data_IF_137776940929
#
_entry.id   IF_137776940929
#
_cell.length_a   1.000
_cell.length_b   1.000
_cell.length_c   1.000
_cell.angle_alpha   90.00
_cell.angle_beta   90.00
_cell.angle_gamma   90.00
#
_symmetry.space_group_name_H-M   'P 1'
#
loop_
_entity.id
_entity.type
_entity.pdbx_description
1 polymer ?
#
# COMPACT_ATOMS: atom_id res chain seq x y z
N UNK A 1 -8.63 -11.28 -19.39
CA UNK A 1 -9.97 -10.34 -18.90
C UNK A 1 -9.83 -9.41 -17.89
N UNK A 2 -9.86 -8.05 -18.54
CA UNK A 2 -9.88 -6.94 -17.15
C UNK A 2 -11.19 -6.46 -16.49
N UNK A 3 -11.40 -6.73 -14.86
CA UNK A 3 -12.51 -6.58 -14.95
C UNK A 3 -13.71 -5.55 -16.04
N UNK A 4 -14.76 -5.84 -15.84
CA UNK A 4 -15.22 -4.84 -16.48
C UNK A 4 -15.38 -3.82 -15.27
N UNK A 5 -15.16 -2.66 -15.90
CA UNK A 5 -15.17 -1.25 -14.84
C UNK A 5 -13.82 -1.42 -14.33
N UNK A 6 -12.38 -2.18 -14.60
CA UNK A 6 -11.36 -1.90 -13.97
C UNK A 6 -10.51 -0.98 -14.82
N UNK A 7 -10.42 0.31 -14.11
CA UNK A 7 -9.24 1.30 -14.94
C UNK A 7 -7.77 1.39 -14.27
N UNK A 8 -7.26 0.46 -15.19
CA UNK A 8 -5.91 0.63 -15.24
C UNK A 8 -5.08 1.42 -15.87
N UNK A 9 -4.08 1.91 -15.93
CA UNK A 9 -3.03 2.70 -16.43
C UNK A 9 -3.37 3.80 -17.41
N UNK A 10 -4.19 3.88 -18.86
CA UNK A 10 -4.39 4.69 -19.42
C UNK A 10 -6.05 5.56 -19.13
N UNK A 11 -6.80 4.53 -18.71
CA UNK A 11 -7.67 4.25 -18.53
C UNK A 11 -8.18 4.31 -16.81
N UNK A 12 -7.21 4.86 -15.89
CA UNK A 12 -7.39 5.48 -14.74
C UNK A 12 -8.94 6.61 -14.75
N UNK A 13 -9.61 6.78 -14.01
CA UNK A 13 -10.03 7.96 -13.78
C UNK A 13 -10.02 9.27 -12.96
N UNK A 14 -10.47 10.16 -14.17
CA UNK A 14 -10.05 11.94 -13.72
C UNK A 14 -9.72 11.99 -12.38
N UNK A 15 -10.61 11.38 -11.37
CA UNK A 15 -11.06 11.76 -9.95
C UNK A 15 -9.76 11.05 -9.13
N UNK A 16 -8.86 10.09 -9.64
CA UNK A 16 -8.01 9.12 -9.27
C UNK A 16 -6.53 9.54 -9.38
N UNK A 17 -6.66 10.81 -10.11
CA UNK A 17 -4.95 10.82 -10.88
C UNK A 17 -5.03 12.59 -9.90
N UNK A 18 -3.43 12.86 -9.80
CA UNK A 18 -3.23 14.12 -8.75
C UNK A 18 -2.45 15.01 -9.30
N UNK A 19 -2.50 16.13 -9.35
CA UNK A 19 -1.34 17.34 -9.60
C UNK A 19 -0.63 17.78 -8.47
N UNK A 20 0.56 17.96 -8.79
CA UNK A 20 1.99 18.44 -8.54
C UNK A 20 1.99 19.71 -8.30
N UNK A 21 1.47 20.80 -9.00
CA UNK A 21 1.23 21.98 -8.91
C UNK A 21 -0.25 22.55 -9.70
N UNK A 22 -0.41 23.97 -8.88
CA UNK A 22 -1.73 24.35 -9.60
C UNK A 22 -2.34 23.87 -11.25
N UNK A 23 -1.06 24.60 -12.08
CA UNK A 23 -1.24 24.58 -13.52
C UNK A 23 -0.64 23.55 -14.36
N UNK A 24 0.15 22.34 -13.20
CA UNK A 24 0.52 20.93 -13.96
C UNK A 24 -0.47 19.81 -13.96
N UNK A 25 0.04 19.30 -15.42
CA UNK A 25 -0.62 18.29 -16.14
C UNK A 25 -0.98 17.37 -14.19
N UNK A 26 -2.32 16.60 -14.28
CA UNK A 26 -2.49 15.30 -13.47
C UNK A 26 -1.47 14.14 -13.74
N UNK A 27 -0.07 14.15 -12.90
CA UNK A 27 0.51 12.98 -13.10
C UNK A 27 0.40 11.89 -12.72
N UNK A 28 0.33 10.98 -13.32
CA UNK A 28 -0.93 9.41 -13.55
C UNK A 28 -0.07 8.75 -11.85
N UNK A 29 0.29 9.63 -11.10
CA UNK A 29 0.73 9.47 -9.56
C UNK A 29 0.43 10.03 -8.86
N UNK A 30 -0.13 9.49 -7.84
CA UNK A 30 -0.25 7.95 -7.18
C UNK A 30 -1.19 6.91 -7.82
N UNK A 31 -0.43 5.08 -8.21
CA UNK A 31 -0.97 4.68 -8.93
C UNK A 31 -2.47 3.97 -7.47
N UNK A 32 -3.21 4.87 -7.98
CA UNK A 32 -4.55 3.74 -7.50
C UNK A 32 -5.36 2.86 -8.30
N UNK A 33 -5.43 1.64 -8.00
CA UNK A 33 -6.47 0.53 -8.60
C UNK A 33 -7.72 1.15 -8.29
N UNK A 34 -8.76 1.58 -9.52
CA UNK A 34 -10.47 1.62 -8.86
C UNK A 34 -10.85 0.55 -9.69
N UNK A 35 -11.22 -0.51 -8.76
CA UNK A 35 -12.09 -1.79 -9.26
C UNK A 35 -11.87 -2.53 -7.56
N UNK A 36 -13.61 -3.16 -8.26
CA UNK A 36 -13.75 -4.37 -6.74
C UNK A 36 -12.23 -4.95 -6.29
N UNK A 37 -12.03 -5.41 -5.25
CA UNK A 37 -10.94 -5.05 -4.68
C UNK A 37 -9.41 -4.73 -4.85
N UNK A 38 -9.98 -3.86 -5.38
CA UNK A 38 -8.65 -1.88 -5.35
C UNK A 38 -7.43 -3.28 -5.99
N UNK A 39 -6.37 -2.56 -5.01
CA UNK A 39 -4.60 -2.94 -4.97
C UNK A 39 -4.55 -4.25 -5.32
N UNK A 40 -5.18 -4.76 -4.11
CA UNK A 40 -4.69 -6.57 -4.18
C UNK A 40 -5.49 -7.24 -5.50
N UNK A 41 -5.76 -7.06 -6.96
CA UNK A 41 -6.39 -7.14 -7.94
C UNK A 41 -4.99 -7.48 -8.54
N UNK A 42 -4.38 -6.37 -8.50
CA UNK A 42 -2.97 -5.68 -9.36
C UNK A 42 -1.64 -5.86 -8.82
N UNK A 43 -2.01 -6.21 -7.02
CA UNK A 43 -0.20 -6.58 -6.18
C UNK A 43 0.70 -7.22 -6.85
N UNK A 44 1.67 -7.45 -6.39
CA UNK A 44 2.82 -8.79 -6.40
C UNK A 44 2.37 -9.72 -5.43
N UNK A 45 1.79 -9.22 -4.30
CA UNK A 45 0.81 -10.39 -3.19
C UNK A 45 2.12 -10.69 -2.34
N UNK A 46 3.38 -9.76 -2.03
CA UNK A 46 3.68 -9.67 -0.99
C UNK A 46 3.45 -9.78 0.13
N UNK A 47 3.75 -9.86 1.22
CA UNK A 47 2.76 -10.03 2.51
C UNK A 47 3.76 -10.14 3.95
N UNK A 48 4.69 -9.26 3.96
CA UNK A 48 5.73 -9.33 5.44
C UNK A 48 4.32 -8.97 6.59
N UNK A 49 5.31 -8.87 7.80
CA UNK A 49 4.22 -8.56 8.71
C UNK A 49 5.19 -7.10 8.97
N UNK A 50 4.71 -6.57 9.96
CA UNK A 50 5.54 -5.26 10.70
C UNK A 50 6.20 -5.30 11.92
N UNK A 51 7.21 -4.62 12.34
CA UNK A 51 8.42 -5.38 13.68
C UNK A 51 7.76 -4.16 14.44
N UNK A 52 8.14 -4.68 15.89
CA UNK A 52 7.66 -3.81 16.42
C UNK A 52 8.46 -1.84 16.52
N UNK A 53 9.53 -2.08 16.14
CA UNK A 53 10.27 -0.45 15.51
C UNK A 53 9.51 -0.40 14.52
N UNK A 54 8.34 -1.00 13.90
CA UNK A 54 7.69 0.19 12.68
C UNK A 54 6.79 0.84 13.53
N UNK A 55 6.24 0.22 14.75
CA UNK A 55 4.79 0.77 15.73
C UNK A 55 5.52 1.74 16.61
N UNK A 56 7.01 1.98 16.86
CA UNK A 56 7.66 2.36 17.84
C UNK A 56 9.00 3.46 17.10
N UNK A 57 8.52 3.73 15.62
CA UNK A 57 9.54 4.44 14.80
C UNK A 57 10.28 5.91 15.20
N UNK A 58 9.41 6.10 15.91
CA UNK A 58 9.71 7.51 16.88
C UNK A 58 11.53 7.44 17.58
N UNK A 59 11.72 6.37 18.38
CA UNK A 59 13.11 5.93 18.34
C UNK A 59 14.89 5.98 17.53
N UNK A 60 13.98 6.43 16.26
CA UNK A 60 15.11 6.18 15.03
C UNK A 60 14.92 7.49 14.39
N UNK A 61 13.68 7.91 13.95
CA UNK A 61 12.98 8.66 12.76
C UNK A 61 13.03 10.07 13.81
N UNK A 62 12.99 11.23 12.95
CA UNK A 62 13.11 12.93 13.75
C UNK A 62 11.79 13.14 12.74
N UNK A 63 10.80 13.79 12.97
CA UNK A 63 9.72 14.41 12.62
C UNK A 63 8.78 15.63 12.95
N UNK A 64 8.09 16.42 12.05
CA UNK A 64 7.38 17.33 13.13
C UNK A 64 6.07 16.87 13.51
N UNK A 65 5.83 15.43 13.47
CA UNK A 65 4.61 14.96 13.66
C UNK A 65 4.64 13.49 14.60
N UNK A 66 3.82 13.52 15.29
CA UNK A 66 3.77 12.02 16.25
C UNK A 66 3.95 10.93 15.50
N UNK A 67 4.06 10.25 15.02
CA UNK A 67 4.76 8.96 13.82
C UNK A 67 4.60 7.26 14.48
N UNK A 68 4.64 7.20 16.06
CA UNK A 68 4.38 6.21 16.62
C UNK A 68 2.97 5.85 16.68
N UNK A 69 2.64 3.98 16.51
CA UNK A 69 1.18 4.29 16.51
C UNK A 69 0.78 3.57 18.08
N UNK A 70 -0.48 4.25 18.21
CA UNK A 70 -1.29 4.24 19.39
C UNK A 70 -1.59 2.50 20.00
N UNK A 71 -1.52 1.44 19.31
CA UNK A 71 -1.02 -0.01 19.29
C UNK A 71 0.12 -0.26 19.47
N UNK A 72 -0.10 -1.92 19.51
CA UNK A 72 1.20 -2.32 19.93
C UNK A 72 1.38 -3.55 18.87
N UNK A 73 2.46 -4.20 18.63
CA UNK A 73 2.53 -5.77 17.88
C UNK A 73 1.77 -6.71 18.69
N UNK A 74 1.17 -6.43 19.89
CA UNK A 74 0.52 -7.84 20.33
C UNK A 74 -1.29 -7.25 20.17
N UNK A 75 -1.63 -6.22 19.67
CA UNK A 75 -3.17 -5.85 19.29
C UNK A 75 -3.61 -6.96 17.65
N UNK A 76 -1.88 -6.75 16.85
CA UNK A 76 -2.13 -7.16 15.31
C UNK A 76 -2.00 -8.45 15.32
N UNK A 77 -0.99 -9.07 16.20
CA UNK A 77 -0.57 -10.61 16.35
C UNK A 77 -1.88 -11.72 16.13
N UNK A 78 -2.96 -11.29 16.59
CA UNK A 78 -4.00 -12.20 16.05
C UNK A 78 -4.30 -12.25 14.71
N UNK A 79 -4.52 -11.46 14.53
CA UNK A 79 -5.41 -10.86 12.83
C UNK A 79 -4.36 -10.54 11.90
N UNK A 80 -2.66 -10.79 12.19
CA UNK A 80 -1.75 -11.33 10.69
C UNK A 80 -2.07 -12.64 11.07
N UNK A 81 -2.50 -13.56 12.01
CA UNK A 81 -2.48 -15.14 12.28
C UNK A 81 -3.32 -15.46 11.08
N UNK A 82 -5.02 -15.00 11.22
CA UNK A 82 -5.72 -15.36 10.79
C UNK A 82 -5.80 -14.65 9.04
N UNK A 83 -5.08 -13.64 9.10
CA UNK A 83 -5.03 -13.32 7.62
C UNK A 83 -3.86 -13.91 6.74
N UNK A 84 -3.04 -14.64 7.38
CA UNK A 84 -1.84 -15.66 6.91
C UNK A 84 -2.96 -16.87 6.50
N UNK A 85 -3.77 -17.32 7.36
CA UNK A 85 -4.68 -18.52 7.33
C UNK A 85 -5.53 -18.41 5.77
N UNK A 86 -6.23 -17.19 5.90
CA UNK A 86 -7.18 -16.87 5.08
C UNK A 86 -6.59 -16.70 3.69
N UNK A 87 -5.58 -15.81 3.95
CA UNK A 87 -4.69 -16.05 2.09
C UNK A 87 -4.28 -16.80 1.86
N UNK A 88 -3.49 -17.76 2.80
CA UNK A 88 -2.51 -19.02 2.74
C UNK A 88 -1.14 -18.23 2.17
N UNK A 89 -0.66 -17.49 2.87
CA UNK A 89 0.64 -16.87 2.89
C UNK A 89 1.85 -18.01 3.05
N UNK A 90 2.36 -18.07 2.24
CA UNK A 90 3.65 -19.16 1.78
C UNK A 90 4.71 -18.61 2.49
N UNK A 91 5.05 -20.00 3.62
CA UNK A 91 6.11 -19.93 4.71
C UNK A 91 5.80 -19.27 5.91
N UNK A 92 4.42 -19.61 6.23
CA UNK A 92 3.43 -19.26 6.97
C UNK A 92 2.53 -20.36 7.69
N UNK A 93 2.15 -20.59 9.18
CA UNK A 93 0.80 -20.94 9.38
C UNK A 93 0.99 -22.52 8.39
N UNK A 94 1.85 -23.26 8.38
CA UNK A 94 1.75 -24.42 7.82
C UNK A 94 1.90 -24.63 6.20
N UNK A 95 1.59 -23.52 5.63
CA UNK A 95 2.32 -23.25 4.44
C UNK A 95 3.26 -23.27 4.09
N UNK A 96 3.53 -24.13 3.03
CA UNK A 96 5.26 -24.27 2.54
C UNK A 96 5.49 -22.85 2.04
N UNK A 97 7.28 -22.31 2.28
CA UNK A 97 7.52 -21.30 1.29
C UNK A 97 7.65 -21.46 -0.33
N UNK A 98 7.12 -20.08 -0.92
CA UNK A 98 6.81 -20.50 -2.42
C UNK A 98 8.25 -20.61 -2.81
N UNK A 99 8.78 -21.81 -3.57
CA UNK A 99 10.00 -22.00 -4.12
C UNK A 99 11.09 -20.83 -4.62
N UNK A 100 11.84 -20.53 -4.33
CA UNK A 100 12.93 -19.49 -4.52
C UNK A 100 13.16 -19.75 -6.37
N UNK A 101 13.21 -18.64 -7.40
CA UNK A 101 13.37 -18.72 -8.76
C UNK A 101 14.45 -19.13 -9.21
N UNK A 102 14.90 -19.45 -10.01
CA UNK A 102 16.50 -19.79 -10.67
C UNK A 102 17.13 -18.36 -10.45
N UNK A 103 16.89 -17.21 -10.19
CA UNK A 103 17.25 -15.48 -9.99
C UNK A 103 17.09 -15.59 -8.61
N UNK A 104 16.62 -16.12 -7.96
CA UNK A 104 16.31 -15.56 -6.46
C UNK A 104 17.64 -17.09 -6.02
N UNK A 105 17.98 -17.72 -6.81
CA UNK A 105 18.85 -18.85 -5.91
C UNK A 105 19.90 -18.43 -6.29
N UNK A 106 20.30 -17.60 -7.78
CA UNK A 106 22.19 -17.10 -7.96
C UNK A 106 22.04 -16.03 -7.01
N UNK A 107 21.08 -14.99 -6.95
CA UNK A 107 20.88 -14.04 -5.88
C UNK A 107 21.15 -14.13 -4.64
N UNK A 108 20.81 -15.50 -3.82
CA UNK A 108 20.93 -15.83 -2.82
C UNK A 108 22.26 -15.96 -2.34
N UNK A 109 23.05 -17.10 -3.50
CA UNK A 109 24.40 -17.21 -3.32
C UNK A 109 25.05 -16.00 -3.37
N UNK A 110 24.97 -14.66 -3.80
CA UNK A 110 25.69 -13.64 -4.25
C UNK A 110 25.73 -13.07 -2.64
N UNK A 111 24.32 -13.19 -2.26
CA UNK A 111 24.30 -12.42 -0.62
C UNK A 111 24.97 -13.15 0.63
N UNK A 112 24.62 -14.83 0.36
CA UNK A 112 25.80 -15.49 1.33
C UNK A 112 27.27 -15.10 0.91
N UNK A 113 27.69 -15.37 0.28
CA UNK A 113 28.90 -14.57 -0.36
C UNK A 113 29.64 -13.21 0.07
N UNK A 114 28.68 -12.58 0.26
CA UNK A 114 28.51 -11.29 1.30
C UNK A 114 28.50 -11.19 2.76
N UNK A 115 28.32 -12.67 2.98
CA UNK A 115 28.01 -12.51 4.65
C UNK A 115 26.46 -11.66 4.61
N UNK A 116 25.32 -11.73 3.92
CA UNK A 116 24.12 -11.09 3.86
C UNK A 116 23.30 -12.44 4.02
N UNK A 117 22.22 -12.52 5.05
CA UNK A 117 21.16 -13.45 4.66
C UNK A 117 20.10 -13.67 3.46
N UNK A 118 20.23 -14.36 2.65
CA UNK A 118 18.84 -14.40 2.40
C UNK A 118 17.45 -14.84 2.68
N UNK A 119 16.41 -15.29 2.70
CA UNK A 119 15.23 -15.76 2.83
C UNK A 119 14.22 -15.68 2.10
N UNK A 120 13.30 -16.67 2.25
CA UNK A 120 12.21 -16.75 1.15
C UNK A 120 10.76 -15.61 1.51
N UNK A 121 10.50 -14.73 0.13
CA UNK A 121 9.38 -13.84 0.28
C UNK A 121 8.35 -14.56 0.37
N UNK A 122 7.66 -13.73 2.18
CA UNK A 122 6.19 -14.35 1.85
C UNK A 122 5.21 -13.94 0.85
N UNK A 123 4.70 -14.95 0.08
CA UNK A 123 3.87 -14.25 -0.65
C UNK A 123 2.12 -15.12 -0.50
N UNK A 124 1.61 -14.29 -0.85
CA UNK A 124 -0.19 -14.92 -0.90
C UNK A 124 -0.38 -15.71 -2.43
N UNK A 125 0.71 -16.26 -2.77
CA UNK A 125 0.38 -16.93 -4.29
C UNK A 125 0.26 -18.54 -4.03
N UNK A 126 -0.53 -19.25 -3.80
CA UNK A 126 -0.19 -21.05 -3.87
C UNK A 126 1.09 -21.31 -4.93
N UNK A 127 2.34 -22.42 -4.03
CA UNK A 127 2.63 -22.59 -5.48
C UNK A 127 2.84 -23.54 -6.55
N UNK A 128 3.53 -23.28 -7.70
CA UNK A 128 3.31 -24.34 -8.79
C UNK A 128 3.80 -25.86 -8.36
N UNK A 129 2.46 -26.27 -9.46
CA UNK A 129 2.26 -27.69 -8.98
C UNK A 129 1.42 -28.42 -7.86
N UNK A 130 0.74 -27.52 -7.41
CA UNK A 130 -0.04 -27.86 -6.33
C UNK A 130 -1.85 -27.76 -6.78
N UNK A 131 -2.43 -28.02 -6.53
CA UNK A 131 -4.24 -28.20 -6.68
C UNK A 131 -4.54 -26.44 -6.90
N UNK A 132 -4.63 -25.90 -8.10
CA UNK A 132 -4.85 -24.57 -8.15
C UNK A 132 -4.18 -23.33 -7.88
N UNK A 133 -2.71 -24.33 -8.07
CA UNK A 133 -1.56 -23.40 -8.07
C UNK A 133 -1.29 -22.57 -9.38
N UNK A 134 0.01 -21.68 -8.84
CA UNK A 134 0.30 -20.37 -9.66
C UNK A 134 1.13 -21.75 -10.82
N UNK A 135 0.75 -21.10 -12.51
CA UNK A 135 1.17 -21.17 -13.90
C UNK A 135 2.21 -20.25 -13.84
N UNK A 136 2.76 -19.64 -13.20
CA UNK A 136 4.10 -19.28 -13.46
C UNK A 136 3.96 -17.80 -14.64
N UNK A 137 3.08 -17.22 -14.43
CA UNK A 137 2.76 -16.70 -16.17
C UNK A 137 3.15 -14.66 -15.99
N UNK A 138 3.87 -14.64 -14.66
CA UNK A 138 4.92 -13.64 -14.81
C UNK A 138 4.08 -12.13 -14.47
N UNK A 139 2.97 -12.27 -14.91
CA UNK A 139 1.78 -10.86 -14.68
C UNK A 139 1.24 -10.12 -14.23
N UNK A 140 1.68 -10.55 -12.74
CA UNK A 140 0.75 -10.89 -11.18
C UNK A 140 0.44 -8.88 -10.89
N UNK A 141 1.16 -7.94 -11.04
CA UNK A 141 0.71 -6.57 -10.89
C UNK A 141 0.27 -6.37 -11.91
N UNK A 142 0.23 -7.00 -13.09
CA UNK A 142 -0.78 -5.95 -14.77
C UNK A 142 -1.98 -6.90 -14.99
N UNK A 143 -1.81 -8.11 -14.10
CA UNK A 143 -3.33 -8.75 -14.94
C UNK A 143 -4.22 -9.51 -13.69
N UNK A 144 -5.14 -9.67 -13.53
CA UNK A 144 -6.16 -10.40 -12.69
C UNK A 144 -5.14 -11.99 -12.80
N UNK A 145 -5.01 -12.63 -12.01
CA UNK A 145 -4.35 -13.68 -11.89
C UNK A 145 -5.52 -15.19 -12.38
N UNK A 146 -5.34 -14.96 -13.54
CA UNK A 146 -6.20 -16.58 -14.31
C UNK A 146 -6.53 -17.53 -13.93
N UNK A 147 -5.76 -18.16 -12.56
CA UNK A 147 -6.00 -19.38 -11.90
C UNK A 147 -6.38 -19.45 -10.51
N UNK A 148 -6.66 -17.95 -9.90
CA UNK A 148 -7.02 -17.78 -8.45
C UNK A 148 -5.83 -17.78 -7.64
N UNK A 149 -4.77 -18.36 -8.19
CA UNK A 149 -3.35 -18.85 -7.75
C UNK A 149 -2.59 -18.13 -6.76
N UNK A 150 -2.75 -16.25 -7.09
CA UNK A 150 -2.50 -15.65 -6.25
C UNK A 150 -3.87 -14.84 -5.54
N UNK A 151 -3.63 -14.70 -4.31
CA UNK A 151 -4.80 -13.95 -3.20
C UNK A 151 -5.15 -13.10 -3.83
N UNK A 152 -6.83 -13.02 -3.70
CA UNK A 152 -7.20 -11.44 -3.92
C UNK A 152 -8.10 -11.63 -2.94
N UNK A 153 -9.60 -10.65 -3.11
CA UNK A 153 -10.85 -10.59 -2.33
C UNK A 153 -11.67 -11.50 -2.97
N UNK A 154 -11.56 -11.49 -4.54
CA UNK A 154 -12.09 -12.62 -5.43
C UNK A 154 -11.72 -13.78 -5.06
N UNK A 155 -10.57 -13.90 -4.94
CA UNK A 155 -9.97 -15.50 -5.60
C UNK A 155 -10.06 -16.48 -3.89
N UNK A 156 -10.35 -15.49 -3.06
CA UNK A 156 -10.58 -15.77 -1.52
C UNK A 156 -12.79 -15.87 -0.99
N UNK A 157 -13.28 -15.17 -1.99
CA UNK A 157 -14.62 -15.11 -1.85
C UNK A 157 -14.92 -14.47 -0.56
N UNK A 158 -14.28 -13.03 -0.23
CA UNK A 158 -14.08 -12.14 0.57
C UNK A 158 -15.59 -11.39 1.01
N UNK A 159 -16.45 -11.04 -0.15
CA UNK A 159 -17.73 -10.89 -0.61
C UNK A 159 -18.60 -11.91 -0.54
N UNK A 160 -18.22 -13.20 -0.30
CA UNK A 160 -19.84 -14.28 0.00
C UNK A 160 -20.35 -13.91 1.41
N UNK A 161 -21.86 -13.87 0.99
CA UNK A 161 -22.88 -13.18 2.14
C UNK A 161 -23.72 -14.73 2.14
N UNK A 162 -22.99 -15.99 1.77
CA UNK A 162 -23.84 -16.99 2.34
C UNK A 162 -24.41 -17.33 3.46
N UNK A 163 -23.49 -17.09 4.41
CA UNK A 163 -23.74 -17.22 6.21
C UNK A 163 -25.05 -15.98 6.35
N UNK A 164 -25.03 -15.01 5.58
CA UNK A 164 -25.83 -13.95 6.04
C UNK A 164 -26.68 -13.50 4.75
N UNK A 165 -27.57 -13.59 4.02
CA UNK A 165 -27.96 -13.79 2.32
C UNK A 165 -28.80 -12.46 2.34
N UNK A 166 -28.03 -11.32 1.57
CA UNK A 166 -28.68 -9.88 1.65
C UNK A 166 -28.10 -8.95 2.60
N UNK A 167 -27.13 -9.43 3.07
CA UNK A 167 -26.42 -8.76 4.20
C UNK A 167 -25.28 -7.57 3.49
N UNK A 168 -24.57 -7.93 2.29
CA UNK A 168 -23.50 -7.59 1.77
C UNK A 168 -24.13 -6.90 0.26
N UNK A 169 -24.19 -6.01 -0.31
CA UNK A 169 -24.61 -5.28 -0.86
C UNK A 169 -23.27 -4.34 -2.03
N UNK A 170 -22.94 -4.58 -3.43
CA UNK A 170 -21.73 -4.40 -3.71
C UNK A 170 -22.35 -3.00 -4.80
N UNK A 171 -21.65 -1.97 -5.01
CA UNK A 171 -22.67 -0.80 -6.09
C UNK A 171 -21.08 -0.59 -6.43
N UNK A 172 -20.95 -1.18 -7.73
CA UNK A 172 -19.35 -0.83 -8.61
C UNK A 172 -20.02 0.23 -9.94
N UNK A 173 -18.96 0.99 -10.56
CA UNK A 173 -19.07 1.96 -10.97
C UNK A 173 -20.24 3.69 -10.32
N UNK A 174 -19.84 3.58 -8.68
CA UNK A 174 -19.76 4.33 -8.49
C UNK A 174 -19.39 5.01 -7.89
N UNK A 175 -19.02 6.08 -7.57
CA UNK A 175 -18.12 7.12 -6.71
C UNK A 175 -18.61 7.85 -5.98
N UNK A 176 -18.34 8.13 -4.14
CA UNK A 176 -18.56 8.55 -3.23
C UNK A 176 -17.96 10.03 -3.11
N UNK A 177 -18.89 10.99 -3.72
CA UNK A 177 -17.88 12.31 -3.86
C UNK A 177 -18.00 13.28 -2.25
N UNK A 178 -19.11 12.99 -1.69
CA UNK A 178 -19.02 13.75 0.16
C UNK A 178 -19.68 12.51 0.56
N UNK A 179 -19.83 13.46 2.50
CA UNK A 179 -20.52 12.74 3.47
C UNK A 179 -21.35 13.70 3.70
N UNK A 180 -22.27 13.85 3.91
CA UNK A 180 -23.40 14.63 4.52
C UNK A 180 -23.73 14.17 6.05
N UNK A 181 -23.59 15.41 6.45
CA UNK A 181 -23.22 15.60 7.94
C UNK A 181 -24.95 16.27 8.37
N UNK A 182 -25.62 15.46 8.89
CA UNK A 182 -27.16 16.17 10.03
C UNK A 182 -26.42 17.04 11.47
N UNK A 183 -25.77 16.50 12.07
CA UNK A 183 -25.27 17.38 12.79
C UNK A 183 -23.75 17.55 13.06
N UNK A 184 -23.16 18.13 13.92
CA UNK A 184 -21.78 18.63 14.15
C UNK A 184 -21.38 17.21 14.43
N UNK A 185 -21.83 16.21 14.93
CA UNK A 185 -21.00 14.56 15.45
C UNK A 185 -22.07 13.82 14.39
N UNK A 186 -22.36 14.00 13.46
CA UNK A 186 -23.40 12.27 12.71
C UNK A 186 -23.70 13.02 11.27
N UNK A 187 -22.72 11.77 10.59
CA UNK A 187 -23.04 11.47 9.11
C UNK A 187 -24.49 11.14 8.94
N UNK A 188 -25.20 11.05 7.93
CA UNK A 188 -26.12 10.74 7.86
C UNK A 188 -26.82 10.14 6.24
N UNK A 189 -26.23 10.47 5.26
CA UNK A 189 -25.88 10.26 4.28
C UNK A 189 -24.77 10.58 3.62
N UNK A 190 -24.77 9.37 2.09
CA UNK A 190 -23.36 9.42 1.10
C UNK A 190 -23.95 10.40 -0.04
N UNK A 191 -23.80 11.27 -0.66
CA UNK A 191 -24.00 11.68 -2.04
C UNK A 191 -22.72 11.08 -2.78
N UNK A 192 -23.19 10.11 -4.15
CA UNK A 192 -22.60 9.65 -5.01
C UNK A 192 -22.69 9.83 -6.19
N UNK A 193 -21.51 9.88 -6.85
CA UNK A 193 -21.81 9.98 -8.56
C UNK A 193 -21.70 8.89 -9.23
N UNK A 194 -22.18 8.57 -10.26
CA UNK A 194 -22.50 7.64 -11.42
C UNK A 194 -21.51 8.37 -12.32
N UNK A 195 -20.20 7.78 -12.73
CA UNK A 195 -19.38 8.08 -14.35
C UNK A 195 -20.03 8.09 -15.71
N UNK A 196 -20.56 7.29 -15.83
CA UNK A 196 -21.01 6.58 -17.03
C UNK A 196 -22.83 7.47 -17.38
N UNK A 197 -23.63 6.95 -15.91
CA UNK A 197 -24.62 8.16 -16.27
C UNK A 197 -25.15 9.50 -16.25
N UNK A 198 -24.21 10.02 -15.56
CA UNK A 198 -23.63 11.46 -14.60
C UNK A 198 -24.63 11.84 -13.64
N UNK A 199 -25.27 10.70 -13.38
CA UNK A 199 -26.13 10.67 -12.32
C UNK A 199 -26.05 10.83 -11.10
N UNK A 200 -26.28 11.95 -9.74
CA UNK A 200 -26.11 11.75 -8.41
C UNK A 200 -27.18 10.90 -7.67
N UNK A 201 -26.40 10.66 -6.75
CA UNK A 201 -27.47 9.72 -5.93
C UNK A 201 -26.81 9.73 -4.70
N UNK A 202 -28.18 10.20 -4.01
CA UNK A 202 -28.01 9.99 -2.28
C UNK A 202 -28.57 8.66 -1.20
N UNK A 203 -27.58 8.34 -0.60
CA UNK A 203 -27.41 6.92 0.04
C UNK A 203 -27.68 7.29 2.08
N UNK A 204 -28.85 7.13 1.74
CA UNK A 204 -28.64 7.27 3.67
C UNK A 204 -28.27 6.45 4.14
N UNK A 205 -27.69 6.47 5.65
CA UNK A 205 -26.53 5.77 6.26
C UNK A 205 -27.03 5.73 7.33
N UNK A 206 -26.31 4.89 8.71
CA UNK A 206 -26.37 4.68 9.60
C UNK A 206 -25.01 4.36 10.83
N UNK A 207 -23.87 4.35 9.65
CA UNK A 207 -22.70 4.28 9.84
C UNK A 207 -21.84 4.45 9.19
N UNK A 208 -20.71 5.38 8.51
CA UNK A 208 -19.93 5.50 7.25
C UNK A 208 -18.30 4.81 7.77
N UNK A 209 -17.91 3.82 6.86
CA UNK A 209 -16.75 3.09 7.54
C UNK A 209 -15.69 3.69 6.09
N UNK A 210 -14.60 4.22 6.01
CA UNK A 210 -13.84 5.07 4.77
C UNK A 210 -13.00 4.01 4.49
N UNK A 211 -12.63 3.35 3.21
CA UNK A 211 -11.63 2.28 3.00
C UNK A 211 -11.01 2.70 1.54
N UNK A 212 -11.24 4.36 1.31
CA UNK A 212 -10.76 4.49 -0.28
C UNK A 212 -9.12 4.68 -0.72
N UNK A 213 -7.94 3.67 0.62
CA UNK A 213 -6.86 4.44 0.44
C UNK A 213 -6.57 5.46 1.04
N UNK A 214 -5.06 5.86 1.60
CA UNK A 214 -4.54 6.66 1.91
C UNK A 214 -5.31 8.55 1.38
N UNK A 215 -4.86 8.25 0.28
CA UNK A 215 -5.04 9.34 -0.80
C UNK A 215 -6.93 9.63 -0.90
N UNK A 216 -7.57 9.32 -1.56
CA UNK A 216 -8.52 9.24 -1.35
C UNK A 216 -9.31 9.23 -0.20
N UNK A 217 -9.53 8.39 0.65
CA UNK A 217 -9.66 8.59 2.03
C UNK A 217 -10.08 10.51 2.47
N UNK A 218 -8.15 10.56 2.32
CA UNK A 218 -8.19 12.02 2.89
C UNK A 218 -9.34 13.13 2.02
N UNK A 219 -8.79 12.86 0.68
CA UNK A 219 -9.84 13.75 -0.09
C UNK A 219 -11.28 13.40 0.14
N UNK A 220 -12.17 12.73 0.40
CA UNK A 220 -13.23 12.49 0.98
C UNK A 220 -13.82 13.39 1.97
N UNK A 221 -13.04 12.96 2.74
CA UNK A 221 -12.63 14.03 4.05
C UNK A 221 -12.77 15.73 4.08
N UNK A 222 -11.48 15.71 2.72
CA UNK A 222 -11.71 17.23 2.59
C UNK A 222 -12.82 17.82 1.69
N UNK A 223 -13.46 17.15 0.59
CA UNK A 223 -14.60 17.35 0.04
C UNK A 223 -15.67 17.70 0.88
N UNK A 224 -15.96 17.04 2.03
CA UNK A 224 -16.83 16.98 2.75
C UNK A 224 -17.00 17.69 3.81
N UNK A 225 -17.52 18.86 3.14
CA UNK A 225 -17.47 19.98 3.44
C UNK A 225 -19.07 20.60 4.11
N UNK A 226 -19.15 21.26 5.43
CA UNK A 226 -20.81 21.42 5.04
C UNK A 226 -20.62 22.73 6.97
N UNK A 227 -21.64 23.50 6.99
CA UNK A 227 -21.67 24.24 7.95
C UNK A 227 -21.31 23.80 9.23
N UNK A 228 -21.31 21.86 10.08
CA UNK A 228 -20.72 21.38 10.51
C UNK A 228 -19.32 21.05 10.30
N UNK A 229 -18.84 20.99 9.09
CA UNK A 229 -17.62 21.40 8.77
C UNK A 229 -16.91 22.11 7.91
N UNK A 230 -16.50 23.26 8.03
CA UNK A 230 -15.94 23.87 7.12
C UNK A 230 -14.79 23.90 6.11
N UNK A 231 -14.12 23.16 6.91
CA UNK A 231 -12.91 23.04 6.18
C UNK A 231 -12.59 21.28 5.83
N UNK A 232 -13.54 20.59 6.14
CA UNK A 232 -13.94 18.81 5.66
C UNK A 232 -13.79 18.34 6.90
N UNK A 233 -14.96 17.03 6.74
CA UNK A 233 -15.07 16.28 8.49
C UNK A 233 -13.92 15.95 8.52
N UNK A 234 -13.56 16.07 9.99
CA UNK A 234 -12.25 15.98 11.04
C UNK A 234 -10.92 16.73 10.75
N UNK A 235 -11.47 17.47 10.36
CA UNK A 235 -9.93 18.43 9.95
C UNK A 235 -10.02 20.04 10.27
N UNK A 236 -10.61 19.91 11.67
CA UNK A 236 -10.82 21.01 12.60
C UNK A 236 -8.94 21.34 12.99
N UNK A 237 -8.37 20.57 12.94
CA UNK A 237 -7.12 20.48 13.32
C UNK A 237 -5.91 20.45 12.47
N UNK A 238 -6.48 21.34 11.22
CA UNK A 238 -5.62 20.62 9.62
C UNK A 238 -4.83 19.73 9.69
N UNK A 239 -5.22 18.13 10.10
CA UNK A 239 -4.46 17.39 10.12
C UNK A 239 -4.80 16.02 8.63
N UNK A 240 -6.27 16.43 8.37
CA UNK A 240 -6.45 15.69 7.29
C UNK A 240 -5.64 15.71 6.00
N UNK A 241 -5.19 14.59 5.33
CA UNK A 241 -4.33 14.65 4.51
C UNK A 241 -2.70 14.76 4.61
N UNK A 242 -2.50 15.63 5.92
CA UNK A 242 -1.15 15.61 6.01
C UNK A 242 -0.25 14.45 6.82
N UNK A 243 1.08 14.17 6.56
CA UNK A 243 1.89 13.13 6.80
C UNK A 243 1.84 11.99 5.93
N UNK A 244 1.10 12.25 4.57
CA UNK A 244 1.35 11.77 3.35
C UNK A 244 2.87 10.90 3.35
N UNK A 245 2.66 9.87 3.27
CA UNK A 245 4.21 9.10 3.12
C UNK A 245 3.72 7.68 2.35
N UNK A 246 5.02 7.54 1.42
CA UNK A 246 5.53 6.48 0.97
C UNK A 246 6.45 5.67 1.54
N UNK A 247 6.79 4.57 0.46
CA UNK A 247 7.98 3.89 0.78
C UNK A 247 8.66 4.55 0.02
N UNK A 248 10.31 5.13 0.42
CA UNK A 248 11.34 5.15 0.08
C UNK A 248 11.63 4.27 -0.98
N UNK A 249 11.99 3.94 -2.54
CA UNK A 249 12.30 3.15 -2.79
C UNK A 249 12.90 3.48 -4.43
N UNK A 250 13.69 2.30 -4.60
CA UNK A 250 14.47 2.52 -6.07
C UNK A 250 14.70 1.00 -6.39
N UNK A 251 15.28 0.97 -7.29
CA UNK A 251 15.98 -0.22 -8.30
C UNK A 251 17.04 -0.68 -8.63
N UNK A 252 17.94 -1.42 -8.68
CA UNK A 252 19.62 -1.39 -8.86
C UNK A 252 19.38 -2.46 -9.77
N UNK A 253 19.88 -2.19 -11.20
CA UNK A 253 19.55 -3.37 -12.58
C UNK A 253 20.78 -3.43 -13.15
N UNK A 254 21.34 -4.84 -13.11
CA UNK A 254 22.72 -5.11 -13.68
C UNK A 254 22.71 -6.03 -14.56
N UNK A 255 23.43 -6.15 -15.89
CA UNK A 255 23.97 -7.46 -17.15
C UNK A 255 24.62 -7.82 -16.90
N UNK A 256 24.21 -9.43 -16.87
CA UNK A 256 25.15 -10.70 -16.39
C UNK A 256 25.38 -11.26 -18.05
N UNK A 257 26.53 -11.06 -18.24
CA UNK A 257 26.82 -11.59 -20.05
C UNK A 257 26.79 -13.04 -20.52
N UNK A 258 26.68 -13.62 -19.48
CA UNK A 258 25.95 -15.48 -20.32
C UNK A 258 24.64 -15.49 -19.90
N UNK A 259 23.71 -15.01 -21.21
CA UNK A 259 22.28 -15.42 -21.32
C UNK A 259 22.35 -16.59 -20.84
N UNK A 260 22.38 -18.15 -20.84
CA UNK A 260 22.78 -19.26 -20.46
C UNK A 260 22.29 -19.68 -18.87
N UNK A 261 23.11 -18.66 -18.45
CA UNK A 261 23.06 -18.36 -17.02
C UNK A 261 21.69 -17.86 -16.54
N UNK A 262 21.05 -17.05 -17.51
CA UNK A 262 19.88 -16.30 -16.86
C UNK A 262 19.11 -16.27 -17.91
N UNK A 263 18.11 -17.19 -18.22
CA UNK A 263 17.12 -17.29 -19.11
C UNK A 263 15.77 -16.12 -19.10
N UNK A 264 14.75 -16.30 -19.80
CA UNK A 264 13.62 -15.67 -19.60
C UNK A 264 12.83 -16.03 -18.23
N UNK A 265 12.73 -15.15 -17.75
CA UNK A 265 12.43 -15.35 -16.09
C UNK A 265 10.25 -15.62 -15.91
N UNK A 266 10.06 -16.73 -15.74
CA UNK A 266 8.39 -17.10 -15.54
C UNK A 266 8.82 -17.27 -13.92
N UNK A 267 7.34 -16.94 -13.51
CA UNK A 267 7.05 -16.70 -12.27
C UNK A 267 6.31 -15.52 -11.28
N UNK A 268 6.47 -15.34 -9.76
CA UNK A 268 6.63 -14.30 -9.53
C UNK A 268 7.37 -12.74 -9.82
N UNK A 269 6.97 -11.57 -8.92
CA UNK A 269 7.88 -10.68 -9.08
C UNK A 269 8.69 -11.04 -8.64
N UNK A 270 9.08 -11.31 -7.25
CA UNK A 270 10.12 -11.40 -6.42
C UNK A 270 9.66 -13.21 -5.24
N UNK A 271 11.36 -13.79 -4.99
CA UNK A 271 10.80 -15.15 -4.35
C UNK A 271 11.99 -14.60 -3.43
N UNK A 272 12.74 -13.78 -3.36
CA UNK A 272 13.79 -14.18 -2.59
C UNK A 272 14.17 -12.79 -1.73
N UNK A 273 14.44 -12.38 -0.49
CA UNK A 273 14.26 -11.21 0.21
C UNK A 273 15.60 -11.04 1.14
N UNK A 274 16.28 -9.91 1.38
CA UNK A 274 17.17 -9.72 2.64
C UNK A 274 16.30 -8.84 3.55
N UNK A 275 16.35 -8.64 4.77
CA UNK A 275 15.99 -8.14 5.61
C UNK A 275 17.36 -7.54 6.72
N UNK A 276 18.73 -7.77 6.96
CA UNK A 276 19.82 -7.91 7.22
C UNK A 276 20.03 -6.27 7.44
N UNK A 277 19.33 -5.19 6.56
CA UNK A 277 19.17 -3.76 7.13
C UNK A 277 18.36 -3.23 7.40
N UNK A 278 17.20 -4.21 8.50
CA UNK A 278 16.03 -3.44 8.69
C UNK A 278 16.54 -2.35 10.16
N UNK A 279 17.53 -3.00 10.99
CA UNK A 279 17.88 -2.47 12.56
C UNK A 279 19.35 -2.64 11.77
N UNK A 280 20.01 -1.33 11.31
CA UNK A 280 21.46 -2.20 11.04
C UNK A 280 22.45 -0.52 11.33
N UNK A 281 23.51 -0.95 11.87
CA UNK A 281 24.42 0.53 12.28
C UNK A 281 24.74 1.16 11.64
N UNK A 282 25.12 0.96 10.23
CA UNK A 282 25.73 1.28 8.96
C UNK A 282 24.43 2.20 7.91
N UNK A 283 23.33 1.68 8.35
CA UNK A 283 22.33 2.47 8.10
C UNK A 283 22.17 4.23 8.44
N UNK A 284 22.14 5.23 7.99
CA UNK A 284 21.29 6.50 8.35
C UNK A 284 20.22 5.97 9.49
N UNK A 285 20.31 6.76 10.73
CA UNK A 285 19.38 6.69 12.22
C UNK A 285 19.45 5.01 12.28
N UNK A 286 20.40 4.35 11.78
CA UNK A 286 20.16 2.62 12.30
C UNK A 286 18.97 2.13 11.77
N UNK A 287 18.19 2.70 10.83
CA UNK A 287 16.58 2.34 10.01
C UNK A 287 16.63 1.69 8.87
N UNK A 288 16.85 0.99 8.54
CA UNK A 288 16.63 0.62 6.71
C UNK A 288 15.33 -0.14 6.46
N UNK A 289 15.64 -1.12 5.85
CA UNK A 289 14.49 -1.67 5.57
C UNK A 289 15.11 -2.90 4.36
N UNK A 290 14.53 -3.02 3.40
CA UNK A 290 14.53 -4.56 2.65
C UNK A 290 15.14 -4.81 1.07
N UNK A 291 15.83 -5.73 0.97
CA UNK A 291 16.19 -5.58 -0.56
C UNK A 291 16.29 -6.87 -1.22
N UNK A 292 15.39 -6.95 -2.07
CA UNK A 292 14.44 -8.26 -3.02
C UNK A 292 14.70 -8.25 -4.32
N UNK A 293 14.66 -9.53 -4.67
CA UNK A 293 14.33 -10.17 -6.26
C UNK A 293 13.43 -9.00 -6.57
N UNK A 294 13.37 -8.51 -8.04
CA UNK A 294 12.64 -8.11 -8.75
C UNK A 294 12.37 -7.84 -10.22
N UNK A 295 11.85 -8.98 -10.61
CA UNK A 295 11.49 -9.52 -12.01
C UNK A 295 10.49 -8.41 -12.66
N UNK A 296 10.95 -8.21 -13.99
CA UNK A 296 10.00 -7.37 -14.95
C UNK A 296 9.03 -8.12 -15.28
N UNK A 297 8.25 -7.64 -16.05
CA UNK A 297 6.62 -8.53 -16.28
C UNK A 297 6.41 -9.60 -17.00
N UNK A 298 7.20 -9.09 -18.45
CA UNK A 298 7.53 -9.64 -19.47
C UNK A 298 8.74 -10.55 -19.26
N UNK A 299 8.71 -12.25 -19.67
CA UNK A 299 9.76 -12.89 -19.31
C UNK A 299 10.83 -12.67 -19.74
N UNK A 300 10.78 -12.63 -21.70
CA UNK A 300 11.82 -11.78 -22.16
C UNK A 300 12.73 -10.84 -21.59
N UNK A 301 12.56 -9.55 -21.03
CA UNK A 301 13.01 -8.62 -21.03
C UNK A 301 13.66 -8.79 -19.57
N UNK A 302 13.92 -9.74 -18.54
CA UNK A 302 14.95 -10.28 -17.32
C UNK A 302 15.61 -10.92 -18.40
N UNK A 303 16.24 -11.62 -19.84
CA UNK A 303 17.35 -12.20 -20.38
C UNK A 303 18.30 -11.45 -19.57
N UNK A 304 19.52 -12.42 -19.50
CA UNK A 304 20.64 -11.88 -19.15
C UNK A 304 20.43 -10.49 -18.09
N UNK A 305 19.63 -10.29 -17.32
CA UNK A 305 19.51 -9.01 -16.36
C UNK A 305 19.09 -9.78 -14.86
N UNK A 306 19.60 -8.89 -13.70
CA UNK A 306 19.02 -8.73 -12.53
C UNK A 306 18.72 -7.51 -12.35
N UNK A 307 17.76 -7.07 -11.36
CA UNK A 307 17.38 -6.45 -10.98
C UNK A 307 16.61 -6.69 -9.14
N UNK A 308 17.10 -5.65 -8.27
CA UNK A 308 16.85 -5.75 -7.11
C UNK A 308 16.18 -4.60 -6.34
N UNK A 309 15.36 -4.51 -5.87
CA UNK A 309 14.01 -3.69 -5.68
C UNK A 309 14.86 -3.64 -4.07
N UNK A 310 14.87 -2.17 -3.36
CA UNK A 310 15.64 -1.79 -2.36
C UNK A 310 14.43 -0.38 -1.59
N UNK A 311 13.59 -1.04 -0.27
CA UNK A 311 12.46 0.06 -0.31
C UNK A 311 12.52 -0.04 1.56
N UNK A 312 12.47 1.32 1.98
CA UNK A 312 12.23 1.53 3.57
C UNK A 312 11.27 2.69 3.98
N UNK A 313 10.12 2.48 4.88
CA UNK A 313 9.60 3.68 5.45
C UNK A 313 10.03 4.80 5.38
N UNK A 314 9.24 5.58 4.45
CA UNK A 314 9.57 7.34 4.85
C UNK A 314 9.26 7.74 6.17
N UNK A 315 9.99 9.08 6.12
CA UNK A 315 9.82 9.88 7.47
C UNK A 315 8.43 10.44 7.35
N UNK A 316 7.64 10.48 8.09
CA UNK A 316 6.24 11.32 7.80
C UNK A 316 6.08 12.76 8.38
N UNK A 317 6.40 13.56 7.40
CA UNK A 317 6.47 14.86 7.87
C UNK A 317 5.32 16.21 7.11
N UNK A 318 4.62 16.93 8.06
CA UNK A 318 3.84 17.47 7.77
C UNK A 318 3.32 18.13 6.89
N UNK A 319 4.60 18.93 6.05
CA UNK A 319 4.76 19.19 4.62
C UNK A 319 4.25 18.27 3.30
N UNK A 320 4.34 17.27 3.56
CA UNK A 320 3.79 16.22 2.65
C UNK A 320 2.22 15.82 3.09
N UNK A 321 1.12 16.42 2.03
CA UNK A 321 0.08 15.80 1.87
C UNK A 321 -0.51 16.32 0.88
N UNK A 322 -2.01 15.80 0.92
CA UNK A 322 -3.22 15.43 0.12
C UNK A 322 -3.61 17.00 0.50
N UNK A 323 -4.24 17.70 -0.54
CA UNK A 323 -5.10 18.54 -0.65
C UNK A 323 -5.74 18.55 -1.52
N UNK A 324 -7.12 19.59 -1.81
CA UNK A 324 -7.83 19.93 -2.86
C UNK A 324 -7.72 21.07 -3.70
N UNK A 325 -7.51 20.69 -5.03
CA UNK A 325 -7.11 21.97 -6.12
C UNK A 325 -8.52 22.86 -6.25
N UNK A 326 -8.16 24.13 -6.86
CA UNK A 326 -9.69 24.80 -6.45
C UNK A 326 -10.37 24.24 -8.67
N UNK A 327 -9.16 23.40 -9.49
CA UNK A 327 -10.17 22.88 -10.53
C UNK A 327 -10.55 22.14 -10.05
N UNK A 328 -11.54 21.99 -10.50
CA UNK A 328 -12.78 20.26 -11.07
C UNK A 328 -12.90 20.16 -12.33
N UNK A 329 -12.70 18.50 -12.11
CA UNK A 329 -13.36 17.64 -13.18
C UNK A 329 -14.24 18.04 -13.99
N UNK A 330 -14.82 17.55 -15.05
CA UNK A 330 -15.61 17.54 -15.69
C UNK A 330 -16.97 17.20 -15.16
N UNK A 331 -16.68 16.45 -13.91
CA UNK A 331 -18.18 16.05 -13.15
C UNK A 331 -18.22 16.91 -11.98
N UNK A 332 -17.52 17.87 -11.83
CA UNK A 332 -17.55 18.92 -10.84
C UNK A 332 -17.29 18.35 -9.30
N UNK A 333 -16.02 17.33 -9.64
CA UNK A 333 -14.93 16.84 -8.69
C UNK A 333 -13.94 17.60 -8.50
N UNK A 334 -13.37 17.88 -7.32
CA UNK A 334 -12.21 18.93 -7.11
C UNK A 334 -10.91 18.21 -7.67
N UNK A 335 -10.10 18.31 -8.10
CA UNK A 335 -8.33 17.65 -8.62
C UNK A 335 -8.03 17.42 -6.82
N UNK A 336 -7.12 16.18 -7.14
CA UNK A 336 -6.51 16.23 -6.38
C UNK A 336 -5.14 16.92 -5.72
N UNK A 337 -4.38 17.20 -5.05
CA UNK A 337 -3.18 17.67 -4.87
C UNK A 337 -2.19 17.41 -3.94
N UNK A 338 -1.03 17.05 -4.56
CA UNK A 338 -0.12 16.43 -3.71
C UNK A 338 1.11 17.49 -3.73
N UNK A 339 1.16 17.87 -2.12
CA UNK A 339 2.53 18.65 -1.66
C UNK A 339 3.57 16.98 -1.06
N UNK A 340 4.51 16.80 -1.93
CA UNK A 340 5.49 15.92 -1.60
C UNK A 340 6.87 16.29 -1.88
N UNK A 341 8.15 16.28 -0.92
CA UNK A 341 9.33 15.95 -0.94
C UNK A 341 9.72 14.97 -0.02
N UNK A 342 10.84 14.15 -0.39
CA UNK A 342 11.62 13.50 0.58
C UNK A 342 12.45 14.17 1.74
N UNK A 343 12.68 13.21 2.51
CA UNK A 343 14.04 14.07 3.68
C UNK A 343 15.22 13.86 3.08
N UNK A 344 16.30 14.81 3.59
CA UNK A 344 17.62 14.36 3.19
C UNK A 344 18.11 13.01 4.16
N UNK A 345 17.52 12.45 5.03
CA UNK A 345 17.60 11.47 5.98
C UNK A 345 17.41 10.10 4.85
N UNK A 346 15.64 10.58 4.57
CA UNK A 346 15.19 9.20 3.46
C UNK A 346 16.02 9.34 2.09
N UNK A 347 16.85 10.25 1.83
CA UNK A 347 17.47 9.91 0.32
C UNK A 347 18.96 9.21 0.83
N UNK A 348 19.39 9.23 2.07
CA UNK A 348 20.56 8.76 2.72
C UNK A 348 20.36 7.51 2.85
N UNK A 349 19.02 7.19 3.72
CA UNK A 349 18.38 5.26 3.71
C UNK A 349 18.36 5.12 2.50
N UNK A 350 18.10 5.36 1.50
CA UNK A 350 18.12 4.35 0.11
C UNK A 350 19.21 4.75 -0.69
N UNK A 351 20.06 5.21 -0.29
CA UNK A 351 21.31 5.24 -0.93
C UNK A 351 22.06 4.42 -0.30
N UNK A 352 22.13 3.96 0.53
CA UNK A 352 22.80 2.95 1.57
C UNK A 352 21.84 1.66 0.96
N UNK A 353 20.58 1.13 1.17
CA UNK A 353 20.06 -0.08 0.49
C UNK A 353 20.73 0.00 -1.21
N UNK A 354 20.29 1.18 -1.90
CA UNK A 354 21.62 0.67 -3.19
C UNK A 354 22.42 0.48 -3.18
N UNK A 355 23.50 1.25 -2.52
CA UNK A 355 24.80 0.47 -2.70
C UNK A 355 24.85 -1.09 -2.31
N UNK A 356 24.41 -1.31 -1.11
CA UNK A 356 24.08 -3.13 -0.89
C UNK A 356 23.61 -4.10 -1.87
N UNK A 357 22.54 -2.95 -2.56
CA UNK A 357 22.35 -4.15 -3.39
C UNK A 357 23.01 -3.86 -4.92
N UNK A 358 23.99 -3.22 -5.16
CA UNK A 358 25.22 -2.64 -6.27
C UNK A 358 25.86 -3.86 -5.92
N UNK A 359 26.68 -4.11 -4.70
CA UNK A 359 27.47 -5.14 -3.93
C UNK A 359 26.91 -6.35 -4.18
N UNK A 360 26.03 -6.69 -3.84
CA UNK A 360 25.48 -8.28 -4.31
C UNK A 360 25.29 -8.23 -5.98
N UNK A 361 24.59 -7.27 -7.02
CA UNK A 361 24.81 -7.33 -8.13
C UNK A 361 26.39 -7.19 -8.87
N UNK A 362 27.24 -6.67 -7.97
CA UNK A 362 29.08 -7.36 -8.78
C UNK A 362 29.16 -8.22 -8.66
N UNK A 363 28.72 -8.88 -7.12
CA UNK A 363 28.50 -10.02 -6.66
C UNK A 363 28.58 -11.51 -7.66
N UNK A 364 27.68 -11.44 -8.13
CA UNK A 364 27.15 -11.68 -8.94
C UNK A 364 27.84 -12.21 -10.76
N UNK A 365 28.77 -11.02 -11.01
CA UNK A 365 29.45 -10.88 -11.87
C UNK A 365 28.45 -9.96 -13.07
N UNK A 366 27.05 -8.79 -12.46
CA UNK A 366 26.71 -7.72 -13.55
C UNK A 366 28.09 -6.76 -13.47
N UNK A 367 27.19 -6.33 -14.96
CA UNK A 367 28.12 -5.46 -15.52
C UNK A 367 27.07 -3.98 -15.98
N UNK A 368 27.26 -2.54 -16.10
CA UNK A 368 26.34 -2.11 -16.50
C UNK A 368 25.23 -1.66 -15.34
N UNK A 369 25.55 -1.38 -14.12
CA UNK A 369 24.67 -1.45 -13.08
C UNK A 369 24.24 -0.12 -13.11
N UNK A 370 22.93 -0.01 -12.72
CA UNK A 370 22.38 1.66 -13.33
C UNK A 370 21.60 1.43 -11.95
N UNK A 371 21.19 2.74 -11.20
CA UNK A 371 19.96 2.91 -10.03
C UNK A 371 18.97 3.46 -11.03
N UNK A 372 17.30 3.18 -11.02
CA UNK A 372 16.47 3.61 -11.36
C UNK A 372 15.88 4.09 -9.74
N UNK A 373 15.59 5.24 -9.88
CA UNK A 373 14.59 6.05 -9.03
C UNK A 373 12.83 5.35 -9.05
N UNK A 374 12.34 4.88 -7.51
CA UNK A 374 10.68 4.43 -8.22
C UNK A 374 9.92 5.69 -8.23
N UNK A 375 8.94 6.16 -9.21
CA UNK A 375 8.04 6.93 -9.35
C UNK A 375 9.12 8.15 -9.46
N UNK A 376 9.52 8.43 -10.12
CA UNK A 376 10.72 9.66 -10.24
C UNK A 376 11.36 10.44 -9.13
N UNK A 377 11.10 9.35 -8.34
CA UNK A 377 11.42 9.83 -6.88
C UNK A 377 10.28 10.43 -6.00
N UNK A 378 9.59 9.99 -6.18
CA UNK A 378 7.92 9.73 -5.28
C UNK A 378 7.69 8.60 -4.03
N UNK A 379 8.87 7.50 -3.93
CA UNK A 379 8.54 6.60 -3.33
C UNK A 379 7.64 5.73 -4.37
N UNK A 380 7.24 4.53 -3.53
CA UNK A 380 6.41 3.48 -4.23
C UNK A 380 5.22 3.55 -4.14
N UNK A 381 4.30 2.77 -5.23
CA UNK A 381 2.66 2.87 -4.67
C UNK A 381 2.01 2.61 -3.52
N UNK A 382 2.80 2.89 -2.57
CA UNK A 382 2.16 2.28 -0.77
C UNK A 382 1.51 3.96 -0.24
N UNK A 383 0.48 3.49 0.11
CA UNK A 383 0.08 4.73 0.51
C UNK A 383 -0.41 4.79 2.00
N UNK A 384 0.45 5.97 2.99
CA UNK A 384 -0.18 5.90 4.48
C UNK A 384 -0.32 7.61 4.57
N UNK A 385 -1.00 7.35 5.90
CA UNK A 385 -0.80 8.43 7.14
C UNK A 385 -1.52 9.42 6.82
N UNK A 386 -2.27 9.81 5.96
CA UNK A 386 -3.04 11.05 5.45
C UNK A 386 -4.45 11.21 6.86
N UNK A 387 -4.63 10.58 7.40
CA UNK A 387 -5.41 10.29 8.61
C UNK A 387 -5.14 9.62 9.84
N UNK A 388 -3.89 10.09 10.37
CA UNK A 388 -3.18 9.46 11.40
C UNK A 388 -3.97 9.13 12.72
N UNK A 389 -3.91 7.45 13.05
CA UNK A 389 -4.21 7.32 14.72
C UNK A 389 -3.69 8.32 15.75
N UNK A 390 -4.42 8.85 16.61
CA UNK A 390 -4.10 9.08 17.74
C UNK A 390 -5.07 9.20 19.46
N UNK A 391 -4.32 9.65 20.33
CA UNK A 391 -5.22 9.87 21.52
C UNK A 391 -5.89 10.97 21.42
N UNK A 392 -5.67 12.33 20.42
CA UNK A 392 -6.31 13.61 20.44
C UNK A 392 -6.12 14.11 19.18
N UNK A 393 -8.05 14.64 19.91
CA UNK A 393 -7.92 15.61 17.92
C UNK A 393 -7.14 16.65 17.66
N UNK A 394 -6.29 17.25 18.59
CA UNK A 394 -4.93 18.37 18.41
C UNK A 394 -3.96 17.40 17.19
N UNK A 395 -4.11 16.41 17.32
CA UNK A 395 -2.63 15.73 16.88
C UNK A 395 -3.18 14.51 16.26
N UNK A 396 -4.03 13.96 15.99
CA UNK A 396 -4.03 12.76 15.47
C UNK A 396 -5.95 13.24 14.67
N UNK A 397 -6.14 12.60 13.60
CA UNK A 397 -7.49 12.14 13.10
C UNK A 397 -8.40 11.38 13.56
N UNK A 398 -7.96 10.25 13.65
CA UNK A 398 -8.73 8.84 14.30
C UNK A 398 -8.17 8.52 15.58
N UNK A 399 -8.70 8.11 16.06
CA UNK A 399 -8.99 7.16 17.81
C UNK A 399 -7.90 6.07 17.43
N UNK A 400 -7.42 5.07 17.98
CA UNK A 400 -6.79 3.79 17.84
C UNK A 400 -7.34 3.05 17.40
N UNK A 401 -8.71 2.88 17.64
CA UNK A 401 -9.89 1.93 16.66
C UNK A 401 -10.54 2.54 15.14
N UNK A 402 -10.02 3.63 14.67
CA UNK A 402 -10.18 4.16 13.31
C UNK A 402 -11.43 5.57 13.68
N UNK A 403 -11.99 5.30 14.83
CA UNK A 403 -13.01 6.49 15.09
C UNK A 403 -12.77 8.21 14.68
N UNK A 404 -13.41 8.56 13.39
CA UNK A 404 -12.92 10.16 13.77
C UNK A 404 -13.13 10.90 14.92
N UNK A 405 -12.08 11.20 15.89
CA UNK A 405 -12.29 12.32 16.29
C UNK A 405 -13.86 13.10 16.47
N UNK A 406 -14.62 13.11 17.54
CA UNK A 406 -15.76 14.05 17.64
C UNK A 406 -17.00 13.75 17.14
N UNK A 407 -16.34 13.28 16.23
CA UNK A 407 -17.86 12.02 15.76
C UNK A 407 -18.19 11.00 16.28
N UNK A 408 -19.34 10.66 16.01
CA UNK A 408 -20.28 9.25 16.49
C UNK A 408 -20.34 7.90 15.64
N UNK A 409 -20.48 8.40 14.64
CA UNK A 409 -20.42 7.28 13.55
C UNK A 409 -19.94 7.26 11.68
N UNK A 410 -18.73 7.74 12.58
CA UNK A 410 -17.44 7.86 10.92
C UNK A 410 -16.18 7.20 11.07
N UNK A 411 -15.93 6.17 10.39
CA UNK A 411 -14.42 5.21 11.17
C UNK A 411 -13.85 5.35 9.75
N UNK A 412 -12.68 4.93 10.29
CA UNK A 412 -11.23 4.72 8.48
C UNK A 412 -10.60 3.49 9.14
N UNK A 413 -10.89 2.77 7.92
CA UNK A 413 -9.68 1.18 8.23
C UNK A 413 -9.18 1.27 7.08
N UNK A 414 -7.68 1.78 6.44
CA UNK A 414 -7.35 2.21 5.32
C UNK A 414 -6.07 2.44 5.89
N UNK A 415 -4.76 2.13 4.88
CA UNK A 415 -2.94 2.85 5.01
C UNK A 415 -3.04 4.22 5.85
N UNK A 416 -4.25 5.44 5.65
CA UNK A 416 -4.49 6.53 5.84
C UNK A 416 -4.27 6.60 7.16
N UNK A 417 -4.90 5.92 8.57
CA UNK A 417 -4.45 5.85 9.94
C UNK A 417 -3.21 4.91 10.21
N UNK A 418 -1.92 4.18 9.11
CA UNK A 418 -0.65 4.21 9.80
C UNK A 418 0.01 5.23 9.81
N UNK A 419 0.45 5.36 11.03
CA UNK A 419 1.52 6.48 11.57
C UNK A 419 2.77 6.74 10.83
N UNK A 420 3.55 5.43 10.53
CA UNK A 420 4.57 5.23 10.31
C UNK A 420 4.49 4.32 8.91
N UNK A 421 5.03 4.52 8.01
CA UNK A 421 4.77 3.43 6.54
C UNK A 421 5.39 1.93 6.86
N UNK A 422 6.05 2.00 7.73
CA UNK A 422 6.95 0.73 7.62
C UNK A 422 8.08 0.21 7.27
N UNK A 423 8.91 -0.41 7.42
CA UNK A 423 10.26 -0.69 6.17
C UNK A 423 9.48 -2.17 5.23
N UNK A 424 9.04 -2.25 5.49
CA UNK A 424 7.97 -3.84 4.33
C UNK A 424 6.64 -3.67 4.11
N UNK A 425 6.06 -4.44 2.91
CA UNK A 425 5.03 -4.32 2.23
C UNK A 425 4.07 -4.13 3.23
N UNK A 426 3.07 -3.31 2.99
CA UNK A 426 1.57 -2.88 3.60
C UNK A 426 0.58 -3.76 4.13
N UNK A 427 0.25 -4.54 2.90
CA UNK A 427 -1.27 -5.03 2.70
C UNK A 427 -1.41 -6.13 3.72
N UNK A 428 -0.40 -6.42 4.09
CA UNK A 428 -0.86 -7.41 5.70
C UNK A 428 -1.17 -6.74 6.62
N UNK A 429 -0.58 -5.19 7.24
CA UNK A 429 -0.86 -4.80 8.27
C UNK A 429 -2.37 -4.05 7.95
N UNK A 430 -2.72 -3.61 7.11
CA UNK A 430 -3.80 -2.72 6.33
C UNK A 430 -4.57 -4.17 6.77
N UNK A 431 -4.60 -5.24 6.52
CA UNK A 431 -5.92 -6.31 6.35
C UNK A 431 -5.61 -6.48 7.80
N UNK A 432 -4.75 -6.62 8.65
CA UNK A 432 -4.67 -6.90 10.31
C UNK A 432 -5.18 -5.47 11.01
N UNK A 433 -4.97 -4.47 10.79
CA UNK A 433 -5.26 -3.75 11.26
C UNK A 433 -7.18 -2.77 11.09
N UNK A 434 -7.22 -3.22 9.85
CA UNK A 434 -8.84 -2.70 9.35
C UNK A 434 -9.55 -3.58 10.04
N UNK A 435 -9.30 -5.55 10.79
CA UNK A 435 -9.93 -6.06 11.13
C UNK A 435 -9.70 -6.09 12.26
N UNK A 436 -9.30 -5.80 13.28
CA UNK A 436 -8.96 -4.98 14.41
C UNK A 436 -9.60 -4.31 15.17
N UNK A 437 -9.91 -3.24 14.13
CA UNK A 437 -10.93 -1.93 13.94
C UNK A 437 -12.56 -2.44 13.77
N UNK A 438 -12.02 -3.40 13.03
CA UNK A 438 -13.58 -3.97 12.60
C UNK A 438 -14.41 -4.50 13.96
N UNK A 439 -13.70 -5.35 14.78
CA UNK A 439 -13.90 -6.09 15.94
C UNK A 439 -14.49 -5.36 17.14
N UNK A 440 -13.24 -4.24 16.98
CA UNK A 440 -13.72 -2.94 17.96
C UNK A 440 -14.94 -2.26 17.91
N UNK A 441 -15.33 -1.95 16.54
CA UNK A 441 -16.30 -1.84 16.49
C UNK A 441 -18.07 -2.53 16.54
N UNK A 442 -18.22 -4.02 16.08
CA UNK A 442 -18.85 -4.88 16.27
C UNK A 442 -18.93 -4.93 17.95
N UNK A 443 -17.96 -4.54 18.72
CA UNK A 443 -18.33 -5.01 19.86
C UNK A 443 -19.05 -4.37 21.10
N UNK A 444 -18.81 -3.11 20.28
CA UNK A 444 -19.55 -1.43 20.95
C UNK A 444 -21.02 -1.75 20.04
N UNK A 445 -21.42 -1.98 19.44
CA UNK A 445 -22.83 -1.83 19.04
C UNK A 445 -23.77 -3.09 19.31
N UNK A 446 -23.19 -4.02 20.09
CA UNK A 446 -23.98 -5.22 20.33
C UNK A 446 -24.23 -5.17 22.08
#
# INVERSE_FOLDING_TARGET
>A
MVSPGALYAPNQATYSKARTSPHGRADGNPWTACAVGGGMQFYNAIMFRYRQADLSASQYLRTDMEIDWPISLLDLEPFYSEIESLLEISGTYGFQPYPASQRGLLISNAMRELGITPKSVPLAIRPPKTTNGCIECSSCNHLVCPTNAKANILAKSVLDDSAFPGSISVLYGCFVNSIELRSDCHAEALECYVPLSSQRIRIPVKAVIVCANAIQSAALMLRSKSRHAPTGIGNDSDLVGRGLSFKISGYSVGYVKNPAALPAHWGPHATVYTDDFYEHPGVPCRFGGLIYEANLDSPGENIGRVRLHYIAGEEPWSHNRVMLDSAIDPHGIPYIRIAYKNSENDRARISFLANRAEDTLRRLGASCIERMPFSRGKGSSHLHGTMRAGSFPKTSVVDHCGKIHGLTNIYVMDGSVMNFAGNSHPTHTIMANAKRMALSLAEKEN
#
